data_IF_836141216459
#
_entry.id   IF_836141216459
#
_cell.length_a   1.000
_cell.length_b   1.000
_cell.length_c   1.000
_cell.angle_alpha   90.00
_cell.angle_beta   90.00
_cell.angle_gamma   90.00
#
_symmetry.space_group_name_H-M   'P 1'
#
loop_
_entity.id
_entity.type
_entity.pdbx_description
1 polymer ?
#
# COMPACT_ATOMS: atom_id res chain seq x y z
N UNK A 1 31.94 0.59 16.89
CA UNK A 1 31.23 -0.64 16.78
C UNK A 1 29.87 -0.45 16.64
N UNK A 2 29.34 -0.77 15.69
CA UNK A 2 27.61 -0.90 15.78
C UNK A 2 26.99 -1.65 17.11
N UNK A 3 26.05 -1.23 17.49
CA UNK A 3 26.04 -2.10 19.17
C UNK A 3 24.94 -3.30 18.45
N UNK A 4 24.03 -3.47 19.20
CA UNK A 4 23.15 -4.74 18.81
C UNK A 4 21.96 -3.71 19.29
N UNK A 5 21.75 -2.68 20.00
CA UNK A 5 20.67 -1.40 20.22
C UNK A 5 20.71 -0.56 18.73
N UNK A 6 21.18 -0.48 18.13
CA UNK A 6 21.24 0.57 16.67
C UNK A 6 20.48 -0.75 16.10
N UNK A 7 20.41 -1.66 16.00
CA UNK A 7 19.89 -2.81 14.84
C UNK A 7 18.51 -3.35 15.77
N UNK A 8 18.59 -2.83 16.68
CA UNK A 8 17.11 -3.16 17.51
C UNK A 8 16.38 -1.90 17.27
N UNK A 9 16.72 -1.09 17.25
CA UNK A 9 16.21 0.45 17.77
C UNK A 9 15.85 0.73 16.16
N UNK A 10 16.94 0.08 14.84
CA UNK A 10 16.41 0.15 13.50
C UNK A 10 15.23 -0.41 12.98
N UNK A 11 15.27 -1.90 13.82
CA UNK A 11 14.04 -2.83 13.39
C UNK A 11 12.77 -2.73 14.34
N UNK A 12 12.89 -1.70 15.20
CA UNK A 12 11.64 -0.93 15.92
C UNK A 12 10.87 -0.03 14.94
N UNK A 13 11.91 0.88 14.28
CA UNK A 13 11.73 2.01 13.71
C UNK A 13 10.89 1.08 12.02
N UNK A 14 11.32 0.55 11.71
CA UNK A 14 10.84 -0.01 10.26
C UNK A 14 9.52 -0.57 10.51
N UNK A 15 9.37 -1.55 11.85
CA UNK A 15 8.28 -1.68 12.29
C UNK A 15 6.88 -0.94 12.68
N UNK A 16 7.17 0.06 13.21
CA UNK A 16 6.41 1.21 13.75
C UNK A 16 6.04 2.27 12.20
N UNK A 17 6.91 2.39 11.75
CA UNK A 17 6.84 2.95 10.48
C UNK A 17 5.43 2.22 9.44
N UNK A 18 5.59 0.67 9.01
CA UNK A 18 5.09 0.01 8.59
C UNK A 18 3.38 -0.29 9.32
N UNK A 19 3.72 -0.53 10.63
CA UNK A 19 2.39 -0.15 11.20
C UNK A 19 1.73 0.89 10.84
N UNK A 20 2.40 1.85 11.35
CA UNK A 20 1.51 3.52 11.04
C UNK A 20 1.01 3.33 9.64
N UNK A 21 1.81 2.90 8.61
CA UNK A 21 1.22 3.23 7.23
C UNK A 21 -0.07 1.82 6.83
N UNK A 22 -0.08 0.99 7.41
CA UNK A 22 -0.88 -0.30 7.42
C UNK A 22 -2.06 0.06 8.00
N UNK A 23 -1.84 0.91 9.10
CA UNK A 23 -3.20 1.13 9.87
C UNK A 23 -3.92 2.73 9.10
N UNK A 24 -3.16 2.97 8.92
CA UNK A 24 -3.31 4.85 7.91
C UNK A 24 -3.90 4.80 6.60
N UNK A 25 -3.70 3.98 5.91
CA UNK A 25 -3.92 3.40 4.34
C UNK A 25 -4.80 2.03 4.00
N UNK A 26 -5.20 2.88 2.98
CA UNK A 26 -6.83 1.57 2.55
C UNK A 26 -6.16 1.11 0.84
N UNK A 27 -5.40 1.40 0.74
CA UNK A 27 -4.87 1.30 -0.63
C UNK A 27 -3.90 -0.14 -0.89
N UNK A 28 -4.37 -0.95 -1.40
CA UNK A 28 -3.81 -2.67 -0.80
C UNK A 28 -2.40 -2.84 -1.59
N UNK A 29 -2.06 -1.94 -2.45
CA UNK A 29 -0.59 -2.34 -2.91
C UNK A 29 0.01 -1.30 -1.38
N UNK A 30 -0.36 -0.07 -0.89
CA UNK A 30 0.67 0.50 0.53
C UNK A 30 0.30 -0.70 1.15
N UNK A 31 -0.80 -0.90 1.53
CA UNK A 31 -1.08 -2.11 2.86
C UNK A 31 0.27 -3.34 2.91
N UNK A 32 0.53 -3.78 1.50
CA UNK A 32 1.44 -4.71 1.18
C UNK A 32 2.56 -4.36 1.56
N UNK A 33 2.86 -3.15 1.22
CA UNK A 33 4.17 -2.65 1.26
C UNK A 33 4.62 -2.01 2.74
N UNK A 34 3.86 -1.88 3.33
CA UNK A 34 3.75 -1.71 4.55
C UNK A 34 3.98 -2.79 5.45
N UNK A 35 2.76 -4.02 5.65
CA UNK A 35 3.75 -5.43 5.54
C UNK A 35 4.85 -6.24 5.79
N UNK A 36 5.24 -5.67 4.61
CA UNK A 36 6.76 -6.01 4.00
C UNK A 36 7.79 -5.59 4.80
N UNK A 37 7.22 -4.26 4.96
CA UNK A 37 8.26 -3.05 5.21
C UNK A 37 8.27 -3.72 7.67
N UNK A 38 7.07 -3.90 8.20
CA UNK A 38 7.11 -4.57 9.17
C UNK A 38 7.50 -6.05 8.89
N UNK A 39 7.72 -6.88 8.54
CA UNK A 39 8.75 -8.32 8.25
C UNK A 39 10.26 -7.58 8.07
N UNK A 40 10.54 -6.46 7.44
CA UNK A 40 11.70 -6.46 7.26
C UNK A 40 12.67 -5.99 8.77
N UNK A 41 11.85 -5.18 9.71
CA UNK A 41 12.36 -4.72 10.89
C UNK A 41 12.39 -6.20 11.46
N UNK A 42 11.67 -7.37 11.93
CA UNK A 42 11.59 -7.99 12.38
C UNK A 42 12.44 -9.08 12.24
N UNK A 43 13.09 -8.63 10.60
CA UNK A 43 14.31 -9.72 9.88
C UNK A 43 15.64 -8.90 10.66
N UNK A 44 15.46 -7.82 10.97
CA UNK A 44 16.52 -6.91 11.62
C UNK A 44 16.66 -7.78 12.99
N UNK A 45 16.19 -8.13 13.68
CA UNK A 45 15.62 -8.31 15.08
C UNK A 45 16.52 -9.64 15.08
N UNK A 46 15.53 -10.37 14.30
CA UNK A 46 16.53 -11.85 14.17
C UNK A 46 18.14 -12.37 14.23
N UNK A 47 18.22 -11.27 12.98
CA UNK A 47 19.71 -11.10 12.42
C UNK A 47 20.73 -10.90 13.83
N UNK A 48 20.62 -9.67 14.46
CA UNK A 48 21.12 -8.92 15.63
C UNK A 48 20.93 -9.71 16.97
N UNK A 49 19.87 -10.86 17.10
CA UNK A 49 20.21 -11.61 18.20
C UNK A 49 20.67 -13.21 17.78
N UNK A 50 20.72 -13.06 16.91
CA UNK A 50 21.23 -14.20 16.26
C UNK A 50 22.66 -13.86 15.96
N UNK A 51 23.48 -12.64 16.05
CA UNK A 51 24.38 -12.44 16.36
C UNK A 51 25.16 -12.59 17.64
N UNK A 52 24.53 -11.71 18.48
CA UNK A 52 24.45 -11.93 19.58
C UNK A 52 24.92 -12.59 20.39
N UNK A 53 23.84 -14.44 20.21
CA UNK A 53 24.42 -15.39 20.73
C UNK A 53 25.41 -16.43 20.01
N UNK A 54 26.17 -15.47 18.71
CA UNK A 54 27.07 -16.16 17.77
C UNK A 54 26.47 -17.75 17.76
N UNK A 55 25.25 -17.02 17.06
CA UNK A 55 23.96 -18.43 16.34
C UNK A 55 23.83 -18.04 14.97
N UNK A 56 24.16 -19.15 14.01
CA UNK A 56 23.66 -18.66 12.68
C UNK A 56 21.94 -18.99 12.47
N UNK A 57 21.57 -19.69 13.39
CA UNK A 57 20.06 -19.94 13.62
C UNK A 57 18.92 -18.32 13.06
N UNK A 58 19.48 -17.06 13.34
CA UNK A 58 18.79 -16.06 13.04
C UNK A 58 19.08 -15.38 12.03
N UNK A 59 20.35 -15.93 11.17
CA UNK A 59 20.62 -15.87 9.78
C UNK A 59 20.26 -16.56 8.66
N UNK A 60 19.40 -17.78 8.86
CA UNK A 60 19.31 -18.73 8.41
C UNK A 60 17.37 -18.18 8.13
N UNK A 61 17.19 -18.25 9.52
CA UNK A 61 15.68 -17.93 10.07
C UNK A 61 15.28 -16.50 9.14
N UNK A 62 16.36 -15.57 9.08
CA UNK A 62 16.10 -13.91 8.11
C UNK A 62 15.96 -14.69 6.61
N UNK A 63 17.15 -15.29 6.53
CA UNK A 63 17.18 -15.56 4.66
C UNK A 63 16.05 -16.19 4.17
N UNK A 64 15.12 -17.13 5.19
CA UNK A 64 13.76 -17.80 5.16
C UNK A 64 12.96 -17.05 4.49
N UNK A 65 12.74 -15.94 5.70
CA UNK A 65 12.24 -14.85 5.34
C UNK A 65 11.78 -14.12 4.96
N UNK A 66 13.04 -13.96 4.05
CA UNK A 66 13.11 -12.91 2.60
C UNK A 66 12.83 -13.69 1.66
N UNK A 67 13.16 -14.86 1.88
CA UNK A 67 12.63 -15.72 0.83
C UNK A 67 11.21 -15.57 0.25
N UNK A 68 10.74 -15.86 1.35
CA UNK A 68 8.69 -16.23 1.64
C UNK A 68 8.88 -14.63 1.15
N UNK A 69 8.97 -13.41 1.70
CA UNK A 69 8.38 -12.19 1.67
C UNK A 69 8.90 -11.86 -0.35
N UNK A 70 9.44 -12.49 -1.30
CA UNK A 70 9.81 -12.24 -1.93
C UNK A 70 9.13 -13.12 -3.15
N UNK A 71 8.69 -14.09 -2.56
CA UNK A 71 7.39 -14.80 -3.33
C UNK A 71 6.13 -14.21 -2.59
N UNK A 72 5.68 -14.25 -2.14
CA UNK A 72 4.77 -13.49 -1.38
C UNK A 72 4.35 -11.78 -2.65
N UNK A 73 5.55 -11.38 -2.92
CA UNK A 73 5.48 -10.06 -3.68
C UNK A 73 5.29 -10.43 -5.07
N UNK A 74 5.84 -11.45 -5.16
CA UNK A 74 5.73 -11.96 -6.93
C UNK A 74 4.04 -12.18 -7.00
N UNK A 75 3.59 -12.54 -5.62
CA UNK A 75 2.07 -13.29 -5.87
C UNK A 75 0.84 -12.05 -5.52
N UNK A 76 1.61 -11.37 -4.89
CA UNK A 76 1.19 -10.25 -4.47
C UNK A 76 0.79 -9.13 -5.88
N UNK A 77 1.74 -8.90 -6.45
CA UNK A 77 1.61 -8.01 -7.73
C UNK A 77 1.05 -8.92 -8.58
N UNK A 78 0.85 -10.06 -8.97
CA UNK A 78 0.28 -10.74 -9.60
C UNK A 78 -1.20 -10.57 -9.73
N UNK A 79 -1.71 -10.38 -7.90
CA UNK A 79 -2.98 -10.29 -7.25
C UNK A 79 -3.68 -8.78 -7.81
N UNK A 80 -2.58 -7.64 -7.72
CA UNK A 80 -3.61 -6.52 -7.81
C UNK A 80 -3.28 -6.09 -8.91
N UNK A 81 -2.43 -6.56 -10.07
CA UNK A 81 -2.93 -6.44 -11.14
C UNK A 81 -4.17 -6.73 -11.83
N UNK A 82 -4.55 -8.12 -11.41
CA UNK A 82 -5.54 -8.78 -11.24
C UNK A 82 -6.77 -7.59 -11.02
N UNK A 83 -6.30 -7.65 -10.20
CA UNK A 83 -7.78 -6.78 -9.24
C UNK A 83 -7.94 -5.43 -10.17
N UNK A 84 -7.06 -4.65 -10.41
CA UNK A 84 -6.92 -3.42 -11.06
C UNK A 84 -7.34 -3.71 -12.50
N UNK A 85 -7.08 -4.32 -13.07
CA UNK A 85 -7.72 -5.01 -14.89
C UNK A 85 -9.10 -5.52 -14.96
N UNK A 86 -9.61 -5.37 -13.63
CA UNK A 86 -11.22 -5.38 -13.18
C UNK A 86 -12.05 -4.62 -12.63
N UNK A 87 -11.20 -3.91 -11.37
CA UNK A 87 -12.03 -2.93 -10.93
C UNK A 87 -11.66 -1.43 -11.13
N UNK A 88 -10.59 -1.31 -11.97
CA UNK A 88 -9.71 -0.09 -12.65
C UNK A 88 -9.49 0.72 -11.02
N UNK A 89 -9.43 -0.28 -9.81
CA UNK A 89 -9.35 0.75 -8.76
C UNK A 89 -8.32 -0.24 -7.39
N UNK A 90 -7.57 -0.09 -6.64
CA UNK A 90 -7.28 -0.81 -5.67
C UNK A 90 -7.59 -0.62 -4.16
N UNK A 91 -8.40 0.05 -3.88
CA UNK A 91 -8.77 0.62 -2.93
C UNK A 91 -9.47 -0.56 -2.21
N UNK A 92 -9.44 -0.87 -1.17
CA UNK A 92 -10.08 -1.96 -0.23
C UNK A 92 -11.34 -1.74 0.28
N UNK A 93 -11.86 -0.39 0.06
CA UNK A 93 -13.44 -0.30 0.51
C UNK A 93 -14.09 -0.86 -0.49
N UNK A 94 -13.81 -0.82 -1.95
CA UNK A 94 -14.74 -1.26 -3.44
C UNK A 94 -14.84 -2.80 -2.88
N UNK A 95 -13.48 -3.92 -2.68
CA UNK A 95 -13.87 -4.75 -2.34
C UNK A 95 -14.48 -5.39 -0.94
N UNK A 96 -14.71 -4.82 0.14
CA UNK A 96 -15.71 -5.11 1.28
C UNK A 96 -17.05 -5.65 1.01
N UNK A 97 -17.45 -5.21 -0.23
CA UNK A 97 -18.41 -5.38 -1.20
C UNK A 97 -18.96 -6.91 -1.38
N UNK A 98 -17.81 -7.84 -1.45
CA UNK A 98 -17.35 -9.02 -1.71
C UNK A 98 -17.38 -9.91 -0.72
N UNK A 99 -18.78 -10.35 0.21
CA UNK A 99 -19.06 -11.09 0.69
C UNK A 99 -19.46 -12.40 0.52
N UNK A 100 -19.73 -13.53 1.43
CA UNK A 100 -20.45 -14.25 1.20
C UNK A 100 -21.99 -14.25 1.81
N UNK A 101 -22.76 -14.98 1.27
CA UNK A 101 -24.34 -15.10 1.45
C UNK A 101 -24.75 -15.01 3.06
N UNK A 102 -25.06 -13.99 3.37
CA UNK A 102 -25.93 -13.95 4.62
C UNK A 102 -24.92 -13.35 5.81
N UNK A 103 -23.94 -12.83 5.78
CA UNK A 103 -23.11 -12.20 5.92
C UNK A 103 -23.33 -10.32 5.85
N UNK A 104 -23.80 -9.26 6.98
CA UNK A 104 -24.26 -7.95 6.81
C UNK A 104 -22.93 -7.32 6.09
N UNK A 105 -23.60 -6.63 5.67
CA UNK A 105 -22.87 -5.62 4.72
C UNK A 105 -22.07 -4.74 5.77
N UNK A 106 -20.42 -4.63 5.42
CA UNK A 106 -19.77 -3.34 5.84
C UNK A 106 -20.07 -2.07 5.47
N UNK A 107 -20.81 -1.42 6.23
CA UNK A 107 -20.81 0.01 5.48
C UNK A 107 -19.82 0.88 6.24
N UNK A 108 -19.05 1.15 5.14
CA UNK A 108 -17.25 2.38 5.63
C UNK A 108 -18.60 3.84 5.83
N UNK A 109 -18.62 4.23 7.24
CA UNK A 109 -19.27 5.19 7.19
C UNK A 109 -18.48 6.54 7.01
N UNK A 110 -16.79 6.10 6.87
CA UNK A 110 -16.36 7.08 5.88
C UNK A 110 -16.85 7.63 4.89
N UNK A 111 -17.07 8.86 4.51
CA UNK A 111 -17.37 9.01 3.08
C UNK A 111 -15.94 9.14 2.26
N UNK A 112 -15.71 8.60 1.18
CA UNK A 112 -14.76 8.24 0.54
C UNK A 112 -13.80 10.13 0.34
N UNK A 113 -12.91 10.50 0.26
CA UNK A 113 -12.11 11.78 -0.32
C UNK A 113 -12.97 12.08 -1.76
N UNK A 114 -13.73 12.51 -2.23
CA UNK A 114 -13.92 13.08 -3.41
C UNK A 114 -12.85 13.78 -4.01
N UNK A 115 -12.22 12.48 -4.94
CA UNK A 115 -10.92 13.11 -5.84
C UNK A 115 -12.15 13.94 -6.95
N UNK A 116 -11.37 15.61 -6.60
CA UNK A 116 -12.01 16.35 -7.74
C UNK A 116 -11.09 15.85 -8.33
N UNK A 117 -11.46 15.40 -9.51
CA UNK A 117 -10.75 15.30 -10.96
C UNK A 117 -9.97 16.38 -11.20
N UNK A 118 -8.46 16.38 -10.86
CA UNK A 118 -8.09 17.78 -11.65
C UNK A 118 -7.95 17.42 -12.97
N UNK A 119 -8.66 18.23 -13.89
CA UNK A 119 -9.07 18.64 -14.97
C UNK A 119 -7.14 19.18 -15.50
N UNK A 120 -6.48 18.12 -15.85
CA UNK A 120 -5.35 18.20 -16.46
C UNK A 120 -5.24 19.33 -17.59
N UNK A 121 -4.76 20.00 -17.72
CA UNK A 121 -4.75 21.25 -19.37
C UNK A 121 -4.37 20.23 -20.23
N UNK A 122 -5.53 20.36 -21.36
CA UNK A 122 -5.02 19.52 -22.47
C UNK A 122 -4.52 20.28 -23.19
N UNK A 123 -3.54 19.45 -23.84
CA UNK A 123 -2.61 19.99 -24.81
C UNK A 123 -2.78 20.51 -26.15
N UNK A 124 -3.56 21.40 -26.28
CA UNK A 124 -4.04 21.76 -27.67
C UNK A 124 -2.97 21.55 -29.09
N UNK A 125 -3.76 21.10 -30.12
CA UNK A 125 -3.12 20.74 -31.45
C UNK A 125 -1.91 21.92 -31.74
N UNK A 126 -0.78 21.86 -32.44
CA UNK A 126 -0.06 22.91 -32.45
C UNK A 126 -0.29 23.48 -33.57
N UNK A 127 -0.64 25.06 -33.53
CA UNK A 127 -0.90 26.20 -33.62
C UNK A 127 -2.67 26.80 -33.57
N UNK A 128 -3.19 26.10 -32.50
CA UNK A 128 -4.27 26.98 -32.55
C UNK A 128 -4.47 27.21 -30.78
N UNK A 129 -4.71 28.60 -30.91
CA UNK A 129 -4.79 29.25 -29.89
C UNK A 129 -5.83 28.72 -28.50
N UNK A 130 -5.21 28.51 -27.32
CA UNK A 130 -6.12 27.87 -26.45
C UNK A 130 -7.73 28.96 -26.13
N UNK A 131 -8.68 28.42 -27.00
CA UNK A 131 -9.63 28.58 -26.52
C UNK A 131 -10.14 29.29 -24.91
N UNK A 132 -10.66 30.14 -24.85
CA UNK A 132 -10.89 30.67 -22.81
C UNK A 132 -12.39 29.97 -23.04
N UNK A 133 -12.29 28.66 -22.49
CA UNK A 133 -13.47 27.82 -21.89
C UNK A 133 -14.59 28.77 -21.18
N UNK A 134 -15.79 29.43 -21.89
CA UNK A 134 -16.51 29.99 -21.25
C UNK A 134 -17.32 28.52 -20.44
N UNK A 135 -17.47 29.08 -19.18
CA UNK A 135 -17.96 28.12 -18.49
C UNK A 135 -19.49 27.83 -18.57
N UNK A 136 -19.73 26.39 -19.30
CA UNK A 136 -20.80 26.17 -19.56
C UNK A 136 -22.62 26.18 -18.38
N UNK A 137 -22.85 27.39 -19.04
CA UNK A 137 -23.86 28.08 -18.07
C UNK A 137 -25.12 26.95 -17.75
N UNK A 138 -25.39 27.13 -16.80
CA UNK A 138 -26.34 25.95 -16.15
C UNK A 138 -27.80 26.28 -16.94
N UNK A 139 -28.02 25.27 -17.59
CA UNK A 139 -29.56 24.93 -18.16
C UNK A 139 -30.42 24.75 -17.16
N UNK A 140 -31.36 25.51 -16.85
CA UNK A 140 -32.38 25.25 -15.67
C UNK A 140 -33.66 24.62 -17.05
N UNK A 141 -34.29 23.80 -16.83
CA UNK A 141 -35.37 23.22 -17.02
C UNK A 141 -36.26 22.74 -16.23
N UNK A 142 -36.93 23.36 -15.98
CA UNK A 142 -38.54 23.15 -16.06
C UNK A 142 -39.26 21.68 -15.79
#
# INVERSE_FOLDING_TARGET
MISLNHFLAVGAVLFGLGLLGFLTRRNLITLFLCAELMLQGVVLNFLAFGRMHGSLNGQVFGLFIITVAACEAGLGLALFLMLYRRGRSLDSGIWQTLREQGVPAAVDAEALPTVVAEVHPVLTVAGRKPGVGTPAGGASRV
#
